data_IF_051718170364
#
_entry.id   IF_051718170364
#
_cell.length_a   1.000
_cell.length_b   1.000
_cell.length_c   1.000
_cell.angle_alpha   90.00
_cell.angle_beta   90.00
_cell.angle_gamma   90.00
#
_symmetry.space_group_name_H-M   'P 1'
#
loop_
_entity.id
_entity.type
_entity.pdbx_description
1 polymer ?
#
# COMPACT_ATOMS: atom_id res chain seq x y z
N UNK A 1 13.94 -1.76 -11.80
CA UNK A 1 13.60 -0.86 -10.37
C UNK A 1 13.93 -2.09 -9.27
N UNK A 2 14.58 -1.68 -8.69
CA UNK A 2 15.07 -2.65 -7.30
C UNK A 2 13.96 -2.58 -6.23
N UNK A 3 13.60 -4.00 -6.16
CA UNK A 3 12.30 -4.31 -5.07
C UNK A 3 12.99 -3.06 -3.64
N UNK A 4 11.62 -2.94 -3.01
CA UNK A 4 12.27 -2.32 -1.90
C UNK A 4 12.11 -3.43 -0.61
N UNK A 5 13.33 -2.98 0.29
CA UNK A 5 13.28 -4.07 1.37
C UNK A 5 11.93 -3.82 2.00
N UNK A 6 11.70 -4.64 2.72
CA UNK A 6 10.62 -4.46 3.27
C UNK A 6 10.58 -3.61 4.79
N UNK A 7 11.99 -3.70 5.47
CA UNK A 7 12.29 -2.54 6.53
C UNK A 7 11.67 -1.00 5.56
N UNK A 8 12.58 -1.00 4.54
CA UNK A 8 11.98 0.50 4.22
C UNK A 8 11.16 0.54 3.82
N UNK A 9 10.18 -0.15 2.91
CA UNK A 9 9.15 0.49 3.17
C UNK A 9 7.75 0.45 3.93
N UNK A 10 8.42 0.11 5.60
CA UNK A 10 7.13 0.06 6.85
C UNK A 10 8.00 1.50 7.42
N UNK A 11 9.49 1.82 6.91
CA UNK A 11 9.76 3.50 6.85
C UNK A 11 9.23 4.14 6.34
N UNK A 12 9.06 3.66 5.14
CA UNK A 12 8.17 5.12 3.92
C UNK A 12 7.00 5.36 4.43
N UNK A 13 6.19 4.05 4.74
CA UNK A 13 4.86 3.81 5.13
C UNK A 13 4.46 5.10 6.86
N UNK A 14 5.45 4.66 8.03
CA UNK A 14 5.35 5.73 8.57
C UNK A 14 5.82 7.01 8.73
N UNK A 15 6.40 7.25 7.99
CA UNK A 15 6.80 8.86 7.15
C UNK A 15 5.71 9.39 6.24
N UNK A 16 5.11 8.69 5.46
CA UNK A 16 3.59 9.01 5.17
C UNK A 16 2.66 9.14 5.98
N UNK A 17 2.66 8.62 6.76
CA UNK A 17 1.60 8.92 8.24
C UNK A 17 2.13 10.17 8.71
N UNK A 18 3.22 9.92 8.89
CA UNK A 18 3.25 11.13 10.28
C UNK A 18 3.52 12.59 9.51
N UNK A 19 3.74 12.60 7.95
CA UNK A 19 3.29 13.98 7.11
C UNK A 19 1.79 14.10 6.56
N UNK A 20 0.91 12.99 7.22
CA UNK A 20 -0.42 13.32 7.38
C UNK A 20 -1.01 12.66 5.88
N UNK A 21 -0.26 12.33 4.47
CA UNK A 21 -0.65 11.76 3.49
C UNK A 21 -1.33 10.45 3.80
N UNK A 22 -0.87 9.84 4.27
CA UNK A 22 -1.98 8.57 5.24
C UNK A 22 -2.10 8.53 6.40
N UNK A 23 -3.31 7.68 6.45
CA UNK A 23 -4.07 7.41 7.59
C UNK A 23 -4.13 5.70 7.87
N UNK A 24 -3.54 5.42 9.15
CA UNK A 24 -3.95 3.87 9.30
C UNK A 24 -5.59 4.05 9.50
N UNK A 25 -6.37 3.05 9.44
CA UNK A 25 -7.38 2.51 9.86
C UNK A 25 -7.30 1.33 10.41
N UNK A 26 -7.78 1.59 11.97
CA UNK A 26 -7.78 0.46 13.04
C UNK A 26 -9.08 -0.27 12.74
N UNK A 27 -8.82 -1.75 12.95
CA UNK A 27 -9.97 -2.26 13.12
C UNK A 27 -10.94 -1.57 14.57
N UNK A 28 -11.88 -2.72 15.25
CA UNK A 28 -12.30 -2.47 16.92
C UNK A 28 -11.76 -2.48 17.69
N UNK A 29 -10.40 -3.25 17.59
CA UNK A 29 -9.40 -4.16 18.42
C UNK A 29 -8.31 -3.19 18.02
N UNK A 30 -8.52 -1.51 17.10
CA UNK A 30 -7.31 -0.55 17.42
C UNK A 30 -5.99 -1.01 16.79
N UNK A 31 -5.85 -2.02 15.89
CA UNK A 31 -4.83 -2.75 15.21
C UNK A 31 -5.32 -2.38 13.85
N UNK A 32 -3.86 -2.04 12.94
CA UNK A 32 -3.47 -1.61 11.93
C UNK A 32 -4.05 -2.59 10.90
N UNK A 33 -5.56 -2.50 10.67
CA UNK A 33 -5.69 -3.61 9.28
C UNK A 33 -5.15 -3.00 7.74
N UNK A 34 -5.66 -1.85 7.69
CA UNK A 34 -5.67 -0.72 6.60
C UNK A 34 -5.07 0.77 6.42
N UNK A 35 -4.09 1.06 5.37
CA UNK A 35 -4.00 2.30 5.09
C UNK A 35 -4.75 3.09 4.21
N UNK A 36 -5.47 4.27 4.55
CA UNK A 36 -6.20 4.79 3.52
C UNK A 36 -5.18 6.20 3.23
N UNK A 37 -5.49 6.90 2.01
CA UNK A 37 -5.17 8.26 1.35
C UNK A 37 -6.29 8.81 1.89
N UNK A 38 -5.16 10.03 2.42
CA UNK A 38 -5.81 11.46 2.89
C UNK A 38 -6.51 12.28 1.65
N UNK A 39 -7.42 13.40 1.66
CA UNK A 39 -7.42 14.58 0.98
C UNK A 39 -6.44 15.26 0.54
N UNK A 40 -4.95 15.46 1.25
CA UNK A 40 -3.63 15.86 1.05
C UNK A 40 -3.40 15.25 0.33
N UNK A 41 -3.41 13.84 0.23
CA UNK A 41 -2.27 12.69 -0.31
C UNK A 41 -3.40 12.42 -1.66
N UNK A 42 -4.49 12.40 -1.97
CA UNK A 42 -5.12 13.29 -3.30
C UNK A 42 -4.51 13.85 -3.96
N UNK A 43 -4.19 15.35 -3.25
CA UNK A 43 -3.80 16.24 -4.14
C UNK A 43 -2.43 16.26 -4.81
N UNK A 44 -1.76 15.57 -4.17
CA UNK A 44 -0.20 14.99 -4.28
C UNK A 44 -0.41 14.17 -5.03
N UNK A 45 -0.90 13.19 -5.45
CA UNK A 45 -0.97 12.36 -6.27
C UNK A 45 -1.52 12.72 -7.63
N UNK A 46 -2.47 13.79 -7.71
CA UNK A 46 -3.04 14.47 -9.08
C UNK A 46 -2.06 15.00 -9.79
N UNK A 47 -1.19 15.73 -8.58
CA UNK A 47 0.10 17.11 -9.33
C UNK A 47 0.79 15.75 -9.73
N UNK A 48 1.10 14.55 -9.65
CA UNK A 48 2.04 13.35 -9.95
C UNK A 48 2.10 13.11 -11.45
N UNK A 49 2.84 13.72 -12.20
CA UNK A 49 3.24 12.87 -13.74
C UNK A 49 3.90 11.56 -13.88
N UNK A 50 3.92 10.73 -12.42
CA UNK A 50 4.76 9.62 -12.50
C UNK A 50 3.81 8.43 -12.77
N UNK A 51 3.62 7.35 -13.27
CA UNK A 51 3.09 6.20 -13.60
C UNK A 51 2.98 5.30 -12.37
N UNK A 52 2.32 5.30 -11.53
CA UNK A 52 2.39 4.06 -11.13
C UNK A 52 2.12 2.97 -11.85
N UNK A 53 3.44 1.96 -11.77
CA UNK A 53 3.62 0.44 -12.42
C UNK A 53 2.40 -0.56 -12.08
N UNK A 54 1.19 -0.90 -13.29
CA UNK A 54 0.26 -1.86 -13.07
C UNK A 54 1.05 -2.77 -13.11
N UNK A 55 0.41 -3.70 -11.94
CA UNK A 55 1.33 -5.30 -11.66
C UNK A 55 1.11 -5.79 -12.90
N UNK A 56 2.27 -6.67 -13.58
CA UNK A 56 2.14 -7.46 -14.60
C UNK A 56 0.84 -8.60 -14.11
N UNK A 57 0.08 -8.86 -15.66
CA UNK A 57 -0.88 -9.59 -15.49
C UNK A 57 -0.83 -11.56 -14.95
N UNK A 58 0.38 -11.90 -15.13
CA UNK A 58 0.84 -13.15 -15.00
C UNK A 58 1.52 -12.64 -12.66
N UNK A 59 1.87 -11.98 -12.47
CA UNK A 59 1.46 -11.61 -11.15
C UNK A 59 0.43 -11.25 -10.00
N UNK A 60 -0.27 -10.86 -10.98
CA UNK A 60 -1.80 -10.47 -10.59
C UNK A 60 -2.78 -12.01 -10.45
N UNK A 61 -2.16 -13.01 -11.42
CA UNK A 61 -2.57 -14.73 -11.93
C UNK A 61 -2.13 -15.40 -10.61
N UNK A 62 -0.96 -14.88 -10.29
CA UNK A 62 -0.68 -15.99 -8.97
C UNK A 62 -0.60 -15.57 -8.14
N UNK A 63 -0.97 -13.92 -7.23
CA UNK A 63 -1.42 -13.30 -6.47
C UNK A 63 -3.07 -14.15 -6.08
N UNK A 64 -3.33 -13.99 -7.69
CA UNK A 64 -4.96 -14.49 -6.72
C UNK A 64 -5.38 -16.19 -6.57
N UNK A 65 -4.63 -16.66 -7.23
CA UNK A 65 -4.28 -18.55 -7.10
C UNK A 65 -3.62 -18.44 -5.66
N UNK A 66 -2.79 -17.72 -4.76
CA UNK A 66 -2.09 -17.97 -3.55
C UNK A 66 -3.10 -17.40 -2.74
N UNK A 67 -4.37 -16.28 -3.35
CA UNK A 67 -5.24 -15.75 -2.05
C UNK A 67 -6.16 -17.15 -2.25
N UNK A 68 -6.58 -18.31 -3.13
CA UNK A 68 -7.47 -18.93 -3.16
C UNK A 68 -7.31 -20.35 -2.60
N UNK A 69 -6.10 -20.26 -2.30
CA UNK A 69 -5.57 -21.86 -1.39
C UNK A 69 -5.96 -21.63 -0.18
N UNK A 70 -7.26 -22.73 0.40
CA UNK A 70 -7.88 -22.62 1.71
C UNK A 70 -6.67 -23.95 2.28
N UNK A 71 -6.21 -23.43 4.15
CA UNK A 71 -5.04 -23.24 4.34
C UNK A 71 -5.70 -24.61 4.83
N UNK A 72 -4.98 -26.16 4.17
CA UNK A 72 -5.42 -27.41 4.54
C UNK A 72 -4.43 -27.96 5.81
#
# INVERSE_FOLDING_TARGET
>A
RKPLSRSRTEDDLIWLIQVGVLRREVDGQGLTERVRLTPMGRDLLDDWQGEIPTADALQVMHHWLRRHRPRL
#
